data_IF_654870208896
#
_entry.id   IF_654870208896
#
_cell.length_a   1.000
_cell.length_b   1.000
_cell.length_c   1.000
_cell.angle_alpha   90.00
_cell.angle_beta   90.00
_cell.angle_gamma   90.00
#
_symmetry.space_group_name_H-M   'P 1'
#
loop_
_entity.id
_entity.type
_entity.pdbx_description
1 polymer ?
#
# COMPACT_ATOMS: atom_id res chain seq x y z
N UNK A 1 8.62 4.20 -4.58
CA UNK A 1 9.54 3.75 -5.67
C UNK A 1 10.98 4.10 -4.74
N UNK A 2 11.97 3.23 -5.38
CA UNK A 2 13.49 3.07 -5.28
C UNK A 2 13.97 2.79 -5.92
N UNK A 3 15.49 2.79 -5.31
CA UNK A 3 16.79 3.02 -6.39
C UNK A 3 17.69 2.53 -6.44
N UNK A 4 18.66 1.84 -7.11
CA UNK A 4 19.65 1.20 -6.86
C UNK A 4 20.68 2.50 -7.61
N UNK A 5 21.29 2.70 -6.41
CA UNK A 5 22.96 3.25 -6.73
C UNK A 5 24.49 3.18 -7.23
N UNK A 6 24.24 1.78 -6.49
CA UNK A 6 25.59 1.15 -6.92
C UNK A 6 25.27 -0.41 -6.26
N UNK A 7 25.84 -1.08 -7.65
CA UNK A 7 25.55 -2.43 -7.67
C UNK A 7 26.62 -3.52 -6.94
N UNK A 8 27.41 -2.56 -5.92
CA UNK A 8 28.45 -3.43 -5.31
C UNK A 8 29.45 -4.65 -6.04
N UNK A 9 29.72 -4.54 -6.98
CA UNK A 9 30.56 -5.35 -7.79
C UNK A 9 29.91 -6.08 -9.06
N UNK A 10 28.50 -6.73 -8.50
CA UNK A 10 27.89 -7.83 -9.21
C UNK A 10 26.73 -7.66 -9.64
N UNK A 11 25.91 -8.28 -10.42
CA UNK A 11 24.26 -7.72 -10.73
C UNK A 11 23.63 -7.95 -9.73
N UNK A 12 22.73 -7.41 -9.39
CA UNK A 12 21.84 -7.30 -8.56
C UNK A 12 20.90 -8.14 -8.96
N UNK A 13 20.17 -9.22 -8.06
CA UNK A 13 19.19 -10.35 -8.73
C UNK A 13 18.00 -10.12 -7.99
N UNK A 14 18.19 -9.53 -6.80
CA UNK A 14 16.68 -9.35 -5.88
C UNK A 14 16.91 -7.91 -5.83
N UNK A 15 15.78 -6.78 -5.99
CA UNK A 15 15.39 -5.78 -5.56
C UNK A 15 14.04 -5.33 -5.22
N UNK A 16 13.56 -4.54 -4.00
CA UNK A 16 12.34 -4.57 -3.24
C UNK A 16 12.49 -3.44 -2.04
N UNK A 17 12.00 -3.70 -1.71
CA UNK A 17 11.08 -2.96 -0.59
C UNK A 17 11.13 -4.11 0.84
N UNK A 18 11.39 -3.71 1.75
CA UNK A 18 10.91 -3.93 3.23
C UNK A 18 9.45 -2.82 3.44
N UNK A 19 8.44 -3.57 4.57
CA UNK A 19 7.13 -2.64 4.57
C UNK A 19 6.81 -2.93 5.72
N UNK A 20 6.49 -1.91 7.13
CA UNK A 20 6.21 -2.41 8.14
C UNK A 20 4.97 -1.35 8.91
N UNK A 21 4.29 -1.50 9.77
CA UNK A 21 3.74 -0.45 10.77
C UNK A 21 4.72 -0.26 11.67
N UNK A 22 5.75 -0.53 11.52
CA UNK A 22 6.97 0.13 12.77
C UNK A 22 7.88 0.18 12.00
N UNK A 23 9.11 1.17 12.81
CA UNK A 23 10.26 1.23 12.32
C UNK A 23 11.13 0.23 13.41
N UNK A 24 12.33 -0.28 12.65
CA UNK A 24 12.54 -0.20 11.16
C UNK A 24 11.70 -1.10 10.44
N UNK A 25 11.21 -0.36 9.30
CA UNK A 25 10.47 -1.10 8.42
C UNK A 25 11.32 -2.89 8.00
N UNK A 26 12.92 -3.03 7.91
CA UNK A 26 13.56 -3.86 7.79
C UNK A 26 13.19 -5.52 8.26
N UNK A 27 12.60 -5.07 9.43
CA UNK A 27 11.99 -6.29 10.20
C UNK A 27 10.65 -6.84 9.67
N UNK A 28 9.69 -6.15 8.29
CA UNK A 28 8.88 -6.49 8.13
C UNK A 28 8.53 -7.78 7.29
N UNK A 29 7.66 -7.29 6.09
CA UNK A 29 7.64 -7.61 4.47
C UNK A 29 8.29 -7.06 3.70
N UNK A 30 8.89 -8.39 3.24
CA UNK A 30 9.74 -8.24 2.08
C UNK A 30 8.55 -8.23 0.86
N UNK A 31 8.66 -7.03 0.17
CA UNK A 31 7.92 -7.07 -1.33
C UNK A 31 9.37 -7.05 -2.51
N UNK A 32 9.36 -7.98 -3.49
CA UNK A 32 10.40 -7.93 -4.36
C UNK A 32 9.69 -7.28 -5.63
N UNK A 33 10.55 -6.30 -6.08
CA UNK A 33 10.29 -5.95 -7.20
C UNK A 33 10.34 -7.03 -8.77
N UNK A 34 9.50 -7.00 -9.61
CA UNK A 34 9.40 -7.89 -10.54
C UNK A 34 11.17 -7.51 -11.52
N UNK A 35 11.40 -8.99 -11.71
CA UNK A 35 12.54 -9.67 -12.10
C UNK A 35 13.53 -10.02 -11.66
N UNK A 36 14.37 -10.48 -12.13
CA UNK A 36 15.59 -11.52 -11.88
C UNK A 36 17.32 -11.17 -12.38
N UNK A 37 17.34 -9.58 -12.96
CA UNK A 37 18.49 -8.76 -13.03
C UNK A 37 17.97 -6.99 -13.13
N UNK A 38 18.67 -6.71 -12.14
CA UNK A 38 18.78 -4.91 -12.16
C UNK A 38 19.81 -4.59 -12.27
N UNK A 39 20.08 -3.49 -13.25
CA UNK A 39 20.91 -2.33 -13.15
C UNK A 39 20.29 -1.08 -12.26
N UNK A 40 21.93 -0.32 -12.18
CA UNK A 40 21.60 1.11 -11.78
C UNK A 40 20.13 1.57 -12.10
N UNK A 41 19.21 2.10 -11.19
CA UNK A 41 18.47 3.19 -12.13
C UNK A 41 17.30 2.74 -10.79
N UNK A 42 15.66 2.99 -11.21
CA UNK A 42 14.48 3.16 -10.45
C UNK A 42 14.01 1.75 -10.67
N UNK A 43 12.84 1.56 -9.25
CA UNK A 43 12.10 0.21 -9.57
C UNK A 43 10.97 0.48 -9.13
N UNK A 44 9.77 0.01 -9.12
CA UNK A 44 8.46 0.24 -8.21
C UNK A 44 7.74 -0.87 -8.12
N UNK A 45 7.10 -0.91 -6.87
CA UNK A 45 6.20 -1.88 -6.31
C UNK A 45 4.75 -1.51 -6.12
N UNK A 46 3.99 -2.15 -6.69
CA UNK A 46 2.67 -2.16 -6.18
C UNK A 46 1.98 -2.70 -4.79
N UNK A 47 1.96 -2.63 -4.01
CA UNK A 47 1.40 -3.16 -3.03
C UNK A 47 -0.19 -2.67 -2.05
N UNK A 48 -0.70 -3.78 -2.73
CA UNK A 48 -2.51 -3.62 -2.20
C UNK A 48 -2.79 -4.75 -1.19
N UNK A 49 -4.18 -4.08 -0.57
CA UNK A 49 -4.32 -5.13 1.03
C UNK A 49 -4.15 -4.52 1.76
N UNK A 50 -3.47 -3.11 1.71
CA UNK A 50 -2.95 -2.45 2.93
C UNK A 50 -4.40 -1.98 3.59
N UNK A 51 -4.15 -1.91 5.21
CA UNK A 51 -5.08 -1.53 6.36
C UNK A 51 -5.40 0.41 6.10
N UNK A 52 -6.86 0.94 5.76
CA UNK A 52 -7.16 2.06 6.04
C UNK A 52 -6.20 2.65 7.12
N UNK A 53 -6.18 4.19 6.88
CA UNK A 53 -5.64 5.02 8.25
C UNK A 53 -4.60 4.72 8.96
N UNK A 54 -3.60 3.83 8.06
CA UNK A 54 -2.63 3.16 8.70
C UNK A 54 -1.11 3.98 8.44
N UNK A 55 -0.15 3.98 8.99
CA UNK A 55 1.10 4.58 9.12
C UNK A 55 1.96 3.53 8.64
N UNK A 56 2.52 3.02 7.52
CA UNK A 56 3.44 2.10 7.03
C UNK A 56 5.30 3.05 7.07
N UNK A 57 5.96 2.04 7.46
CA UNK A 57 7.19 2.29 7.22
C UNK A 57 7.82 1.65 6.01
N UNK A 58 8.71 2.50 5.12
CA UNK A 58 9.70 1.04 4.11
C UNK A 58 10.93 1.77 4.00
N UNK A 59 11.42 0.52 3.57
CA UNK A 59 13.20 0.65 3.15
C UNK A 59 13.20 -0.30 2.05
N UNK A 60 13.86 0.34 0.67
CA UNK A 60 14.87 -0.24 -0.77
C UNK A 60 15.90 -1.29 0.25
N UNK A 61 15.89 -2.16 -0.38
CA UNK A 61 16.60 -3.26 -0.56
C UNK A 61 17.74 -3.62 -1.65
N UNK A 62 18.61 -4.26 -2.22
CA UNK A 62 18.63 -4.99 -2.86
C UNK A 62 20.04 -6.19 -2.48
N UNK A 63 19.95 -7.00 -3.41
CA UNK A 63 20.71 -8.24 -3.20
C UNK A 63 21.36 -8.77 -4.36
N UNK A 64 22.31 -9.00 -3.93
CA UNK A 64 23.35 -9.74 -5.25
C UNK A 64 24.27 -10.60 -4.75
N UNK A 65 25.14 -11.17 -5.51
CA UNK A 65 26.28 -12.38 -5.04
C UNK A 65 26.89 -12.34 -3.68
N UNK A 66 27.11 -10.96 -3.80
CA UNK A 66 28.13 -10.45 -2.40
C UNK A 66 27.69 -10.18 -1.21
N UNK A 67 26.47 -9.71 -1.12
CA UNK A 67 25.10 -9.68 -0.12
C UNK A 67 24.16 -9.03 -0.33
N UNK A 68 23.37 -8.33 0.63
CA UNK A 68 22.08 -7.56 0.43
C UNK A 68 22.57 -6.22 1.34
N UNK A 69 22.60 -5.21 0.66
CA UNK A 69 22.20 -3.79 0.47
C UNK A 69 21.39 -2.90 0.78
N UNK A 70 21.04 -2.18 1.47
CA UNK A 70 19.88 -1.25 2.08
C UNK A 70 19.63 -0.06 1.85
N UNK A 71 18.75 1.22 1.49
CA UNK A 71 18.62 1.96 0.68
C UNK A 71 19.49 3.11 2.30
N UNK A 72 20.20 4.19 2.06
CA UNK A 72 20.26 5.02 3.20
C UNK A 72 19.26 5.47 4.23
N UNK A 73 18.37 5.72 3.44
CA UNK A 73 16.81 6.04 4.19
C UNK A 73 15.81 5.37 4.16
N UNK A 74 14.48 5.32 5.85
CA UNK A 74 13.63 4.77 5.84
C UNK A 74 12.72 5.81 5.50
N UNK A 75 11.47 5.46 4.34
CA UNK A 75 10.35 6.50 4.60
C UNK A 75 8.96 5.99 4.88
N UNK A 76 8.14 6.83 5.04
CA UNK A 76 6.92 6.25 5.44
C UNK A 76 5.82 7.52 5.08
N UNK A 77 4.51 6.21 4.80
CA UNK A 77 3.54 6.82 4.18
C UNK A 77 2.07 6.67 5.03
N UNK A 78 1.18 6.90 4.86
CA UNK A 78 -0.11 6.78 5.45
C UNK A 78 -1.08 6.06 4.70
N UNK A 79 -2.05 5.32 4.72
CA UNK A 79 -3.12 5.07 4.14
C UNK A 79 -4.26 6.42 4.12
N UNK A 80 -5.14 6.06 3.32
CA UNK A 80 -6.14 7.26 3.50
C UNK A 80 -7.71 6.41 4.36
N UNK A 81 -7.60 6.85 5.38
CA UNK A 81 -8.60 6.78 6.26
C UNK A 81 -9.92 6.25 5.60
N UNK A 82 -10.95 5.25 5.98
CA UNK A 82 -12.44 4.58 5.45
C UNK A 82 -13.11 5.95 6.16
N UNK A 83 -14.25 6.67 5.35
CA UNK A 83 -14.76 7.74 5.77
C UNK A 83 -16.05 6.84 5.56
N UNK A 84 -16.16 7.00 7.33
CA UNK A 84 -17.78 6.54 7.26
C UNK A 84 -18.54 6.87 7.14
N UNK A 85 -19.90 6.58 5.86
CA UNK A 85 -20.61 7.20 5.54
C UNK A 85 -21.88 6.94 6.11
N UNK A 86 -22.78 8.27 6.45
CA UNK A 86 -24.03 7.71 7.32
C UNK A 86 -25.14 7.55 6.48
N UNK A 87 -26.46 7.10 7.06
CA UNK A 87 -27.69 6.69 6.23
C UNK A 87 -28.69 6.94 7.00
N UNK A 88 -29.10 8.22 6.18
CA UNK A 88 -30.59 8.65 6.77
C UNK A 88 -31.82 7.98 6.23
N UNK A 89 -32.81 7.03 6.91
CA UNK A 89 -33.99 6.79 6.42
C UNK A 89 -35.23 7.76 6.79
N UNK A 90 -35.34 9.06 5.15
CA UNK A 90 -36.99 9.75 5.26
C UNK A 90 -37.77 9.12 4.39
N UNK A 91 -38.78 10.06 4.99
CA UNK A 91 -40.43 9.66 4.58
C UNK A 91 -40.12 9.47 2.70
N UNK A 92 -39.32 10.40 2.19
CA UNK A 92 -38.94 10.32 0.61
C UNK A 92 -38.17 10.05 0.15
N UNK A 93 -36.99 9.52 0.94
CA UNK A 93 -35.79 8.82 0.46
C UNK A 93 -34.59 8.35 1.53
N UNK A 94 -33.61 8.13 0.72
CA UNK A 94 -32.48 7.42 1.46
C UNK A 94 -31.91 8.66 1.26
N UNK A 95 -31.22 9.12 2.25
CA UNK A 95 -30.03 10.43 1.97
C UNK A 95 -28.46 9.62 3.13
N UNK A 96 -27.74 9.91 1.92
CA UNK A 96 -25.76 9.18 2.25
C UNK A 96 -25.24 10.86 2.45
N UNK A 97 -24.76 10.45 3.88
CA UNK A 97 -23.82 11.78 3.92
C UNK A 97 -22.72 11.19 4.54
N UNK A 98 -21.44 12.13 4.31
CA UNK A 98 -19.95 11.71 4.59
C UNK A 98 -19.35 10.67 3.94
N UNK A 99 -20.03 10.12 2.72
CA UNK A 99 -18.83 9.30 1.93
C UNK A 99 -17.74 10.04 0.69
N UNK A 100 -16.90 9.69 1.34
CA UNK A 100 -15.42 10.61 0.45
C UNK A 100 -14.66 9.25 -0.21
N UNK A 101 -15.59 7.77 -1.00
CA UNK A 101 -14.24 6.81 -1.54
C UNK A 101 -14.51 7.78 -3.01
N UNK A 102 -13.72 7.32 -3.51
CA UNK A 102 -13.54 7.20 -5.11
C UNK A 102 -14.36 6.18 -5.61
N UNK A 103 -15.18 6.72 -5.93
CA UNK A 103 -16.71 6.03 -7.27
C UNK A 103 -16.35 4.42 -7.35
N UNK A 104 -17.47 4.28 -6.41
CA UNK A 104 -17.96 2.51 -6.60
C UNK A 104 -19.35 2.55 -6.14
N UNK A 105 -20.08 1.43 -6.71
CA UNK A 105 -21.40 0.82 -6.19
C UNK A 105 -21.30 0.73 -4.45
N UNK A 106 -22.09 1.76 -3.91
CA UNK A 106 -22.12 1.20 -2.38
C UNK A 106 -23.08 0.55 -2.02
N UNK A 107 -22.12 -0.78 -1.70
CA UNK A 107 -23.46 -2.26 -1.34
C UNK A 107 -23.75 -1.84 0.57
N UNK A 108 -24.89 -1.87 0.31
CA UNK A 108 -25.48 -1.35 1.81
C UNK A 108 -25.45 -2.99 2.32
N UNK A 109 -24.83 -3.41 3.44
CA UNK A 109 -25.03 -4.87 3.42
C UNK A 109 -26.62 -4.24 4.54
N UNK A 110 -27.97 -5.04 4.10
CA UNK A 110 -29.12 -5.11 4.69
C UNK A 110 -30.24 -4.35 4.18
N UNK A 111 -31.09 -4.58 5.06
CA UNK A 111 -32.53 -4.13 4.08
C UNK A 111 -32.94 -2.24 4.99
N UNK A 112 -32.73 -1.64 4.01
CA UNK A 112 -33.27 -0.35 4.27
C UNK A 112 -34.82 -0.41 4.67
N UNK A 113 -35.05 -0.12 6.25
CA UNK A 113 -36.29 -0.39 6.45
C UNK A 113 -37.05 -2.32 5.85
N UNK A 114 -37.81 -2.12 5.29
CA UNK A 114 -38.77 -2.96 4.49
C UNK A 114 -38.57 -3.04 2.77
N UNK A 115 -37.94 -2.20 2.85
CA UNK A 115 -37.80 -1.64 0.87
C UNK A 115 -36.16 -2.79 0.50
N UNK A 116 -36.55 -3.74 -0.54
CA UNK A 116 -35.20 -4.57 -1.09
C UNK A 116 -34.60 -3.18 -2.13
N UNK A 117 -33.41 -3.31 -1.79
CA UNK A 117 -32.15 -2.26 -2.48
C UNK A 117 -32.01 -3.22 -2.96
N UNK A 118 -31.84 -3.21 -4.96
CA UNK A 118 -31.41 -3.65 -5.95
C UNK A 118 -30.21 -3.01 -6.08
#
# INVERSE_FOLDING_TARGET
>A
MGGITNLGGTTVTNAGFYLNTNSPATNGIKYSAPGTSFGTGTFSNTITGLTSGTTYYYRAFAVNSVGTGYGANEYSFTTPALSLFTTTNNPTGLIITGYNGTGGAVVIPGTIGTVAVT
#
